data_IF_319267045960
#
_entry.id   IF_319267045960
#
_cell.length_a   1.000
_cell.length_b   1.000
_cell.length_c   1.000
_cell.angle_alpha   90.00
_cell.angle_beta   90.00
_cell.angle_gamma   90.00
#
_symmetry.space_group_name_H-M   'P 1'
#
loop_
_entity.id
_entity.type
_entity.pdbx_description
1 polymer ?
#
# COMPACT_ATOMS: atom_id res chain seq x y z
N UNK A 1 -6.05 -8.97 27.16
CA UNK A 1 -5.58 -9.44 25.71
C UNK A 1 -4.19 -9.63 25.38
N UNK A 2 -3.83 -10.30 24.27
CA UNK A 2 -2.67 -10.81 24.17
C UNK A 2 -2.34 -9.97 22.83
N UNK A 3 -1.49 -8.92 22.92
CA UNK A 3 -1.13 -8.36 21.67
C UNK A 3 -1.22 -9.24 20.17
N UNK A 4 -1.26 -8.92 19.31
CA UNK A 4 -1.06 -9.87 18.25
C UNK A 4 -0.61 -9.42 17.18
N UNK A 5 0.53 -9.42 16.32
CA UNK A 5 0.95 -8.82 15.45
C UNK A 5 1.08 -9.33 14.06
N UNK A 6 0.99 -9.06 13.10
CA UNK A 6 0.62 -9.35 11.67
C UNK A 6 1.92 -10.18 11.16
N UNK A 7 1.97 -11.75 10.94
CA UNK A 7 3.11 -12.42 10.62
C UNK A 7 3.49 -12.29 9.74
N UNK A 8 3.30 -11.15 9.04
CA UNK A 8 4.38 -10.81 7.67
C UNK A 8 4.96 -9.36 7.59
N UNK A 9 4.35 -8.22 7.75
CA UNK A 9 4.78 -6.74 8.23
C UNK A 9 5.26 -6.63 9.82
N UNK A 10 4.56 -7.88 10.76
CA UNK A 10 4.93 -7.02 12.42
C UNK A 10 4.01 -6.39 12.95
N UNK A 11 3.33 -5.51 11.63
CA UNK A 11 2.23 -4.17 12.81
C UNK A 11 1.29 -5.26 13.98
N UNK A 12 1.20 -4.81 14.89
CA UNK A 12 -0.04 -4.84 15.96
C UNK A 12 -1.58 -4.73 15.05
N UNK A 13 -2.41 -6.20 15.51
CA UNK A 13 -3.54 -6.10 14.96
C UNK A 13 -4.21 -6.01 15.76
N UNK A 14 -5.55 -5.16 15.10
CA UNK A 14 -7.01 -4.39 16.04
C UNK A 14 -8.06 -4.72 14.79
N UNK A 15 -9.12 -5.33 15.18
CA UNK A 15 -10.13 -5.71 14.43
C UNK A 15 -10.33 -4.98 13.43
N UNK A 16 -10.14 -3.76 13.08
CA UNK A 16 -10.03 -2.81 12.06
C UNK A 16 -9.13 -3.32 10.53
N UNK A 17 -8.11 -3.61 10.97
CA UNK A 17 -6.85 -4.01 10.28
C UNK A 17 -6.94 -5.35 10.20
N UNK A 18 -7.62 -6.04 10.38
CA UNK A 18 -7.72 -7.81 9.78
C UNK A 18 -7.60 -7.75 8.75
N UNK A 19 -6.91 -8.91 7.69
CA UNK A 19 -6.93 -9.01 6.46
C UNK A 19 -8.49 -10.38 6.42
N UNK A 20 -8.06 -10.36 5.47
CA UNK A 20 -9.88 -10.90 4.87
C UNK A 20 -9.01 -12.66 4.43
N UNK A 21 -9.58 -13.40 4.59
CA UNK A 21 -9.79 -14.71 3.73
C UNK A 21 -10.41 -14.84 2.57
N UNK A 22 -10.42 -16.13 1.48
CA UNK A 22 -11.17 -15.95 0.68
C UNK A 22 -12.59 -15.99 0.53
N UNK A 23 -13.32 -16.80 1.82
CA UNK A 23 -14.91 -16.50 2.18
C UNK A 23 -15.16 -15.29 2.49
N UNK A 24 -14.23 -13.77 2.72
CA UNK A 24 -14.26 -13.01 3.56
C UNK A 24 -14.40 -12.91 4.67
N UNK A 25 -14.23 -13.52 5.80
CA UNK A 25 -14.43 -13.55 6.55
C UNK A 25 -12.73 -12.78 7.61
N UNK A 26 -12.61 -12.76 8.08
CA UNK A 26 -11.01 -12.04 8.85
C UNK A 26 -9.77 -12.99 9.32
N UNK A 27 -8.81 -12.23 8.91
CA UNK A 27 -7.62 -13.38 9.07
C UNK A 27 -7.38 -12.92 10.45
N UNK A 28 -7.08 -13.94 11.81
CA UNK A 28 -6.22 -13.12 12.48
C UNK A 28 -4.96 -13.45 12.72
N UNK A 29 -3.72 -13.24 11.67
CA UNK A 29 -2.56 -13.60 11.36
C UNK A 29 -1.86 -12.52 10.61
N UNK A 30 -2.59 -12.05 9.89
CA UNK A 30 -2.06 -11.08 8.63
C UNK A 30 -2.93 -9.95 8.67
N UNK A 31 -2.72 -8.42 8.60
CA UNK A 31 -3.18 -7.44 8.49
C UNK A 31 -4.05 -7.53 6.91
N UNK A 32 -4.69 -6.42 6.94
CA UNK A 32 -5.43 -5.88 5.86
C UNK A 32 -4.43 -5.55 4.66
N UNK A 33 -3.25 -4.60 4.84
CA UNK A 33 -2.13 -4.69 3.71
C UNK A 33 -1.57 -5.63 3.31
N UNK A 34 -1.42 -6.57 4.23
CA UNK A 34 -0.43 -7.83 3.63
C UNK A 34 -1.34 -8.64 2.80
N UNK A 35 -2.66 -9.33 3.48
CA UNK A 35 -3.24 -10.41 3.04
C UNK A 35 -4.52 -9.79 2.87
N UNK A 36 -5.75 -10.14 1.65
CA UNK A 36 -6.79 -9.43 1.63
C UNK A 36 -7.30 -10.38 0.23
N UNK A 37 -8.52 -10.52 0.36
CA UNK A 37 -9.48 -11.97 -0.11
C UNK A 37 -8.63 -12.98 -0.26
N UNK A 38 -8.22 -13.65 0.80
CA UNK A 38 -7.43 -15.24 0.58
C UNK A 38 -6.11 -15.40 -0.19
N UNK A 39 -5.56 -13.90 -0.44
CA UNK A 39 -4.09 -13.69 -1.01
C UNK A 39 -3.09 -12.84 -0.58
N UNK A 40 -1.84 -13.11 -0.57
CA UNK A 40 -0.83 -11.60 -0.40
C UNK A 40 -1.30 -10.69 -1.25
N UNK A 41 -1.10 -9.09 -0.87
CA UNK A 41 -1.26 -8.39 -1.65
C UNK A 41 0.00 -7.82 -2.57
N UNK A 42 1.02 -8.60 -2.16
CA UNK A 42 2.70 -8.46 -2.78
C UNK A 42 3.58 -9.41 -2.63
N UNK A 43 4.17 -9.35 -3.75
CA UNK A 43 5.26 -10.51 -3.76
C UNK A 43 6.53 -9.44 -3.38
N UNK A 44 6.56 -9.64 -1.91
CA UNK A 44 7.69 -9.76 -1.73
C UNK A 44 8.79 -10.42 -0.59
N UNK A 45 9.84 -10.69 -0.95
CA UNK A 45 10.91 -10.85 -0.36
C UNK A 45 11.26 -10.30 1.22
N UNK A 46 11.68 -11.02 2.12
CA UNK A 46 11.97 -10.38 3.29
C UNK A 46 12.96 -9.13 3.19
N UNK A 47 13.73 -8.65 1.98
CA UNK A 47 14.59 -7.43 2.31
C UNK A 47 13.58 -6.42 1.83
N UNK A 48 12.25 -6.72 0.62
CA UNK A 48 11.76 -5.69 -0.04
C UNK A 48 11.11 -5.29 1.11
N UNK A 49 10.34 -6.53 2.12
CA UNK A 49 9.22 -5.97 2.68
C UNK A 49 9.76 -5.19 4.07
N UNK A 50 11.17 -5.44 4.18
CA UNK A 50 12.27 -4.01 4.93
C UNK A 50 11.61 -2.53 4.54
N UNK A 51 12.41 -2.87 3.17
CA UNK A 51 12.28 -1.48 3.07
C UNK A 51 10.65 -0.96 2.14
N UNK A 52 10.09 -1.48 2.21
CA UNK A 52 8.50 -1.13 2.04
C UNK A 52 8.65 -0.91 3.15
N UNK A 53 8.43 -1.40 4.68
CA UNK A 53 7.82 -0.75 5.89
C UNK A 53 9.14 0.49 6.91
N UNK A 54 10.07 0.48 5.88
CA UNK A 54 10.87 1.58 6.73
C UNK A 54 10.17 2.94 5.93
N UNK A 55 9.67 2.87 5.04
CA UNK A 55 9.13 4.26 4.66
C UNK A 55 7.99 4.54 5.75
N UNK A 56 7.30 4.06 6.56
CA UNK A 56 6.73 4.32 7.74
C UNK A 56 7.36 4.13 9.04
N UNK A 57 8.41 4.92 9.80
CA UNK A 57 9.63 5.00 10.71
C UNK A 57 8.67 5.72 11.29
N UNK A 58 7.81 6.69 10.60
CA UNK A 58 7.68 8.34 10.97
C UNK A 58 6.52 8.27 11.84
N UNK A 59 5.49 7.11 11.19
CA UNK A 59 4.51 6.59 12.07
C UNK A 59 4.42 5.68 13.00
N UNK A 60 5.65 5.00 13.16
CA UNK A 60 5.70 3.76 14.16
C UNK A 60 6.50 4.71 15.25
N UNK A 61 7.12 5.83 15.00
CA UNK A 61 8.29 6.98 16.00
C UNK A 61 7.11 7.02 16.88
N UNK A 62 6.35 8.28 16.44
CA UNK A 62 4.48 8.42 16.89
C UNK A 62 3.95 7.68 17.72
N UNK A 63 3.58 6.25 17.07
CA UNK A 63 3.00 5.50 18.18
C UNK A 63 3.49 4.57 18.99
N UNK A 64 4.74 5.16 19.28
CA UNK A 64 5.97 4.02 20.18
C UNK A 64 6.38 4.90 20.92
N UNK A 65 6.53 6.54 20.88
CA UNK A 65 7.48 7.54 21.50
C UNK A 65 9.01 6.83 20.96
N UNK A 66 9.27 6.41 20.03
CA UNK A 66 10.72 6.22 19.70
C UNK A 66 10.94 7.67 18.81
N UNK A 67 12.38 7.92 18.13
CA UNK A 67 12.87 8.38 17.45
C UNK A 67 14.17 7.90 16.55
N UNK A 68 13.56 6.26 15.93
CA UNK A 68 14.32 5.68 14.74
C UNK A 68 14.58 6.39 14.07
N UNK A 69 16.06 6.52 13.20
CA UNK A 69 16.54 7.11 11.52
C UNK A 69 15.98 5.38 10.93
N UNK A 70 15.58 5.91 9.67
CA UNK A 70 14.47 4.38 8.45
C UNK A 70 15.84 3.93 8.63
N UNK A 71 17.10 3.72 8.62
CA UNK A 71 18.07 2.83 8.54
C UNK A 71 18.33 1.75 10.07
N UNK A 72 18.12 2.61 10.69
CA UNK A 72 17.89 1.81 12.71
C UNK A 72 16.34 1.50 12.12
N UNK A 73 15.47 1.63 11.80
CA UNK A 73 14.30 0.41 12.03
C UNK A 73 14.72 -0.19 10.76
N UNK A 74 15.08 -0.06 9.92
CA UNK A 74 15.44 -1.17 8.76
C UNK A 74 15.88 -2.48 9.59
N UNK A 75 17.42 -2.27 10.59
CA UNK A 75 17.53 -2.68 11.37
C UNK A 75 17.03 -3.61 12.34
N UNK A 76 15.99 -3.22 13.06
CA UNK A 76 14.95 -3.92 13.92
C UNK A 76 14.45 -4.22 13.21
N UNK A 77 13.31 -4.28 12.20
CA UNK A 77 12.56 -5.46 11.56
C UNK A 77 13.45 -6.35 10.48
N UNK A 78 15.01 -6.43 10.36
CA UNK A 78 15.72 -7.30 9.51
C UNK A 78 15.78 -7.85 10.79
N UNK A 79 16.10 -7.80 12.11
CA UNK A 79 15.93 -8.86 13.34
C UNK A 79 14.67 -9.57 14.16
N UNK A 80 13.73 -8.41 13.76
CA UNK A 80 11.90 -8.90 13.37
C UNK A 80 11.82 -10.05 12.86
N UNK A 81 11.72 -9.77 11.44
CA UNK A 81 11.28 -10.68 10.85
C UNK A 81 11.38 -12.02 10.26
N UNK A 82 12.54 -12.30 10.24
CA UNK A 82 12.63 -14.08 10.75
C UNK A 82 11.80 -14.84 11.71
N UNK A 83 11.73 -14.29 12.59
CA UNK A 83 10.73 -14.41 13.77
C UNK A 83 9.46 -14.48 13.13
N UNK A 84 8.66 -14.25 12.28
CA UNK A 84 7.54 -14.04 11.58
C UNK A 84 7.18 -15.01 10.76
N UNK A 85 5.79 -15.56 11.08
CA UNK A 85 5.49 -16.89 10.12
C UNK A 85 6.06 -17.14 8.12
N UNK A 86 5.02 -15.65 8.22
CA UNK A 86 5.97 -15.48 6.20
C UNK A 86 7.22 -15.62 5.86
N UNK A 87 8.01 -15.47 6.82
CA UNK A 87 9.58 -15.66 5.92
C UNK A 87 10.21 -16.47 7.00
N UNK A 88 9.34 -17.24 7.53
CA UNK A 88 10.41 -18.70 8.13
C UNK A 88 10.18 -19.88 6.75
N UNK A 89 9.62 -19.45 5.88
CA UNK A 89 9.26 -19.94 4.72
C UNK A 89 10.41 -20.27 3.69
N UNK A 90 10.79 -21.45 3.10
CA UNK A 90 11.97 -21.27 1.81
C UNK A 90 11.39 -20.27 1.08
N UNK A 91 12.50 -19.72 0.14
CA UNK A 91 12.24 -18.50 -0.94
C UNK A 91 11.35 -18.80 -1.67
N UNK A 92 11.51 -20.06 -2.18
CA UNK A 92 10.78 -20.73 -3.72
C UNK A 92 9.11 -21.11 -2.94
N UNK A 93 8.95 -21.20 -1.66
CA UNK A 93 7.66 -21.28 -0.89
C UNK A 93 7.11 -19.72 -0.23
N UNK A 94 7.49 -18.97 -0.86
CA UNK A 94 7.16 -17.37 -0.23
C UNK A 94 5.81 -17.50 -1.06
N UNK A 95 4.47 -16.83 -0.81
CA UNK A 95 3.59 -16.68 -1.25
C UNK A 95 3.20 -15.78 -2.58
N UNK A 96 2.24 -15.67 -3.31
CA UNK A 96 2.38 -14.96 -4.32
C UNK A 96 1.07 -14.26 -4.48
N UNK A 97 1.29 -13.55 -4.93
CA UNK A 97 0.00 -12.01 -4.94
C UNK A 97 -0.81 -12.34 -6.04
N UNK A 98 -1.64 -13.31 -5.53
CA UNK A 98 -2.79 -13.45 -6.79
C UNK A 98 -3.58 -13.53 -7.04
N UNK A 99 -4.22 -11.93 -6.42
CA UNK A 99 -5.25 -11.58 -5.96
C UNK A 99 -6.25 -11.02 -7.41
N UNK A 100 -7.34 -11.50 -7.94
CA UNK A 100 -8.19 -11.81 -9.47
C UNK A 100 -8.58 -10.25 -9.06
N UNK A 101 -8.81 -9.64 -7.91
CA UNK A 101 -9.55 -7.86 -8.05
C UNK A 101 -7.87 -6.96 -8.47
N UNK A 102 -6.65 -7.26 -8.06
CA UNK A 102 -5.69 -6.90 -7.78
C UNK A 102 -5.44 -6.69 -9.75
N UNK A 103 -5.30 -7.78 -10.34
CA UNK A 103 -4.96 -8.05 -11.60
C UNK A 103 -5.63 -7.07 -12.59
N UNK A 104 -7.29 -7.22 -12.09
CA UNK A 104 -8.18 -6.41 -13.15
C UNK A 104 -8.24 -5.17 -13.13
N UNK A 105 -7.37 -4.52 -11.72
CA UNK A 105 -7.72 -3.07 -11.51
C UNK A 105 -5.62 -2.59 -12.40
N UNK A 106 -4.97 -3.36 -11.99
CA UNK A 106 -3.75 -3.22 -13.16
C UNK A 106 -4.16 -3.06 -14.42
N UNK A 107 -5.48 -4.03 -14.89
CA UNK A 107 -5.70 -3.91 -16.34
C UNK A 107 -6.60 -2.77 -16.75
N UNK A 108 -7.08 -2.55 -16.00
CA UNK A 108 -7.97 -1.12 -16.11
C UNK A 108 -7.26 0.16 -15.90
N UNK A 109 -5.90 0.27 -15.45
CA UNK A 109 -5.45 1.36 -15.26
C UNK A 109 -4.31 1.40 -16.23
N UNK A 110 -3.75 0.21 -16.50
CA UNK A 110 -3.41 0.41 -17.99
C UNK A 110 -3.70 0.48 -19.13
N UNK A 111 -5.35 0.22 -19.28
CA UNK A 111 -6.23 0.70 -20.11
C UNK A 111 -6.46 2.11 -20.44
N UNK A 112 -6.19 3.11 -19.29
CA UNK A 112 -6.15 4.42 -19.46
C UNK A 112 -5.16 4.62 -20.22
N UNK A 113 -4.48 4.61 -20.99
CA UNK A 113 -3.41 4.83 -21.74
C UNK A 113 -2.79 6.32 -21.46
N UNK A 114 -2.63 6.68 -20.37
CA UNK A 114 -1.74 7.54 -19.16
C UNK A 114 -0.66 8.51 -20.06
N UNK A 115 -0.01 9.32 -20.64
CA UNK A 115 0.89 9.78 -21.10
C UNK A 115 1.69 9.78 -20.07
N UNK A 116 3.20 8.94 -20.73
CA UNK A 116 4.38 9.07 -19.38
C UNK A 116 4.37 8.13 -18.25
N UNK A 117 2.71 7.85 -18.18
CA UNK A 117 2.75 6.55 -16.94
C UNK A 117 3.63 5.31 -17.29
N UNK A 118 4.38 4.66 -16.54
CA UNK A 118 4.75 3.73 -16.53
C UNK A 118 3.75 2.53 -16.80
N UNK A 119 3.94 1.52 -17.26
CA UNK A 119 3.22 0.36 -17.38
C UNK A 119 2.93 -0.13 -15.68
N UNK A 120 1.77 -0.19 -15.56
CA UNK A 120 1.42 -0.76 -14.05
C UNK A 120 1.58 -2.13 -13.85
N UNK A 121 2.33 -2.78 -12.85
CA UNK A 121 2.64 -4.26 -12.77
C UNK A 121 2.30 -4.52 -11.70
N UNK A 122 2.41 -3.92 -10.26
CA UNK A 122 1.89 -3.64 -8.75
C UNK A 122 0.98 -2.88 -8.92
N UNK A 123 0.02 -3.14 -7.44
CA UNK A 123 -0.75 -2.49 -6.92
C UNK A 123 -0.46 -3.01 -5.53
N UNK A 124 -0.38 -2.43 -4.14
CA UNK A 124 -0.64 -2.81 -3.08
C UNK A 124 -1.49 -2.26 -2.22
N UNK A 125 -2.50 -2.87 -0.71
CA UNK A 125 -3.16 -2.31 -0.29
C UNK A 125 -2.83 -1.16 0.61
N UNK A 126 -3.41 -0.21 0.39
CA UNK A 126 -2.54 1.04 1.37
C UNK A 126 -3.94 1.35 2.14
N UNK A 127 -3.26 2.29 2.86
CA UNK A 127 -4.72 2.79 3.93
C UNK A 127 -4.75 4.31 3.49
N UNK A 128 -6.05 4.99 3.06
CA UNK A 128 -6.50 5.99 2.51
C UNK A 128 -6.09 7.31 3.11
N UNK A 129 -5.47 7.22 4.33
CA UNK A 129 -4.88 8.43 4.97
C UNK A 129 -3.83 8.85 5.01
N UNK A 130 -2.51 7.51 4.16
CA UNK A 130 -1.11 8.15 3.58
C UNK A 130 -1.75 8.18 1.56
N UNK A 131 -2.45 8.34 1.39
CA UNK A 131 -2.52 8.29 -0.49
C UNK A 131 -3.46 9.33 -0.28
N UNK A 132 -4.44 9.72 0.37
CA UNK A 132 -5.98 10.87 0.31
C UNK A 132 -5.00 12.33 0.14
N UNK A 133 -4.43 12.50 -1.64
CA UNK A 133 -4.16 14.01 -1.41
C UNK A 133 -4.98 15.14 -1.73
N UNK A 134 -4.87 16.02 -1.31
CA UNK A 134 -5.70 17.11 -1.40
C UNK A 134 -5.91 17.94 -2.57
N UNK A 135 -6.56 18.11 -3.09
CA UNK A 135 -6.63 19.05 -5.11
C UNK A 135 -7.45 20.41 -5.02
N UNK A 136 -7.48 20.87 -5.79
CA UNK A 136 -8.07 22.00 -5.81
C UNK A 136 -8.91 22.08 -7.05
N UNK A 137 -10.17 22.16 -6.63
CA UNK A 137 -11.10 21.86 -7.92
C UNK A 137 -12.53 22.77 -7.75
N UNK A 138 -12.51 23.37 -8.48
CA UNK A 138 -13.19 25.29 -9.00
C UNK A 138 -12.75 26.03 -7.34
N UNK A 139 -11.08 26.34 -7.10
CA UNK A 139 -10.71 26.83 -5.82
C UNK A 139 -11.30 26.35 -4.64
N UNK A 140 -11.63 25.49 -4.42
CA UNK A 140 -12.31 24.71 -3.32
C UNK A 140 -10.95 23.41 -3.34
N UNK A 141 -10.83 23.12 -1.95
CA UNK A 141 -9.88 22.46 -1.25
C UNK A 141 -10.50 20.74 -0.91
N UNK A 142 -10.31 19.83 -1.80
CA UNK A 142 -11.00 18.60 -2.55
C UNK A 142 -10.46 17.42 -1.71
N UNK A 143 -10.70 16.67 -0.94
CA UNK A 143 -10.25 14.89 -0.77
C UNK A 143 -11.11 14.48 -1.07
N UNK A 144 -11.07 13.21 -1.84
CA UNK A 144 -11.90 12.06 -2.79
C UNK A 144 -11.67 10.79 -2.53
N UNK A 145 -10.60 10.54 -1.28
CA UNK A 145 -10.85 8.84 -0.54
C UNK A 145 -11.18 9.50 0.56
N UNK A 146 -11.70 8.30 1.19
CA UNK A 146 -12.03 8.10 2.60
C UNK A 146 -10.81 7.44 3.53
N UNK A 147 -10.23 8.31 4.54
CA UNK A 147 -9.16 8.42 4.91
C UNK A 147 -8.99 7.08 6.37
N UNK A 148 -10.14 6.56 6.21
CA UNK A 148 -10.49 5.15 6.64
C UNK A 148 -10.49 3.50 5.86
N UNK A 149 -10.60 3.91 4.87
CA UNK A 149 -10.46 3.13 3.82
C UNK A 149 -9.08 2.23 3.56
N UNK A 150 -9.07 1.32 2.46
CA UNK A 150 -8.56 0.81 2.25
C UNK A 150 -8.14 1.06 0.39
N UNK A 151 -7.53 1.05 -0.19
CA UNK A 151 -7.42 1.52 -1.68
C UNK A 151 -6.13 0.12 -2.28
N UNK A 152 -6.52 -0.25 -3.41
CA UNK A 152 -5.16 -0.93 -4.04
C UNK A 152 -4.66 0.38 -5.05
N UNK A 153 -3.84 0.46 -4.55
CA UNK A 153 -2.71 1.47 -4.74
C UNK A 153 -1.65 1.49 -5.34
N UNK A 154 -0.19 2.22 -5.85
CA UNK A 154 0.91 2.57 -6.41
C UNK A 154 1.12 3.76 -6.31
N UNK A 155 2.90 4.10 -6.10
CA UNK A 155 3.02 5.29 -6.83
C UNK A 155 4.14 5.32 -7.43
N UNK A 156 4.06 5.77 -8.99
CA UNK A 156 5.22 5.40 -9.95
C UNK A 156 5.45 6.69 -10.78
N UNK A 157 7.01 6.88 -10.83
CA UNK A 157 7.38 8.26 -11.48
C UNK A 157 7.18 8.39 -12.69
N UNK A 158 7.44 9.46 -13.14
CA UNK A 158 6.71 9.72 -14.31
C UNK A 158 7.84 10.17 -15.46
N UNK A 159 7.84 9.10 -16.59
CA UNK A 159 8.53 9.09 -17.45
C UNK A 159 8.92 10.03 -18.17
N UNK A 160 10.22 11.02 -18.20
CA UNK A 160 10.41 11.99 -19.20
C UNK A 160 10.04 13.03 -18.57
N UNK A 161 9.59 13.24 -16.95
CA UNK A 161 9.44 14.47 -16.20
C UNK A 161 10.12 14.03 -14.57
N UNK A 162 11.28 14.96 -14.39
CA UNK A 162 12.12 14.55 -13.29
C UNK A 162 11.33 15.25 -12.00
N UNK A 163 10.88 14.79 -10.89
CA UNK A 163 10.32 14.83 -9.74
C UNK A 163 9.12 14.80 -9.62
N UNK A 164 8.48 14.31 -10.54
CA UNK A 164 6.88 14.48 -10.59
C UNK A 164 6.77 12.77 -10.76
N UNK A 165 5.19 12.47 -10.22
CA UNK A 165 4.91 10.81 -9.95
C UNK A 165 3.22 10.74 -10.05
N UNK A 166 2.77 9.81 -10.38
CA UNK A 166 1.23 9.80 -10.51
C UNK A 166 1.09 8.55 -9.13
N UNK A 167 0.57 8.97 -9.20
CA UNK A 167 -0.47 8.53 -7.39
C UNK A 167 -1.50 7.36 -8.30
N UNK A 168 -1.59 5.94 -7.77
CA UNK A 168 -3.15 5.42 -7.95
C UNK A 168 -3.90 4.96 -7.11
N UNK A 169 -4.78 5.21 -7.54
CA UNK A 169 -6.11 4.66 -5.72
C UNK A 169 -7.09 3.70 -6.76
N UNK A 170 -7.22 2.71 -6.24
CA UNK A 170 -8.87 1.85 -6.41
C UNK A 170 -9.44 0.89 -5.86
N UNK A 171 -10.47 1.26 -5.62
CA UNK A 171 -11.50 0.16 -5.13
C UNK A 171 -12.78 -0.24 -6.20
N UNK A 172 -13.97 -1.04 -5.17
CA UNK A 172 -14.53 -1.39 -6.06
C UNK A 172 -16.17 -0.50 -6.26
N UNK A 173 -15.93 1.09 -6.62
CA UNK A 173 -16.68 1.91 -7.33
C UNK A 173 -15.97 2.93 -7.78
N UNK A 174 -13.91 2.93 -7.54
CA UNK A 174 -13.75 4.43 -8.64
C UNK A 174 -12.25 3.71 -8.84
N UNK A 175 -11.75 4.51 -9.53
CA UNK A 175 -10.25 4.87 -10.10
C UNK A 175 -9.87 5.95 -10.11
N UNK A 176 -8.99 6.63 -9.38
CA UNK A 176 -8.01 7.67 -8.77
C UNK A 176 -6.82 7.77 -9.54
N UNK A 177 -6.32 8.35 -10.50
CA UNK A 177 -5.41 8.36 -11.06
C UNK A 177 -4.87 10.00 -10.84
N UNK A 178 -3.65 10.40 -9.97
CA UNK A 178 -3.49 11.47 -9.49
C UNK A 178 -2.00 12.53 -10.11
N UNK A 179 -1.66 12.96 -10.29
CA UNK A 179 -0.35 13.37 -10.42
C UNK A 179 -0.29 14.87 -9.74
N UNK A 180 1.80 13.80 -8.98
CA UNK A 180 2.19 15.19 -7.71
C UNK A 180 3.38 15.51 -8.07
N UNK A 181 4.03 16.37 -7.18
CA UNK A 181 5.46 16.39 -7.39
C UNK A 181 5.71 15.88 -5.95
N UNK A 182 6.90 16.39 -5.27
CA UNK A 182 7.63 15.54 -4.44
C UNK A 182 6.71 15.48 -3.08
N UNK A 183 6.36 14.84 -2.19
CA UNK A 183 5.37 14.80 -1.03
C UNK A 183 4.20 15.63 -0.85
N UNK A 184 3.48 14.94 -2.61
CA UNK A 184 2.44 15.24 -2.63
C UNK A 184 2.15 16.62 -2.87
N UNK A 185 2.71 17.53 -3.40
CA UNK A 185 2.92 18.82 -3.54
C UNK A 185 2.39 19.10 -5.50
N UNK A 186 1.29 20.07 -5.78
CA UNK A 186 0.85 20.54 -6.93
C UNK A 186 0.03 19.37 -7.48
N UNK A 187 -0.55 18.53 -6.55
CA UNK A 187 -1.61 17.25 -6.74
C UNK A 187 -3.02 17.86 -8.01
N UNK A 188 -2.88 16.93 -9.33
CA UNK A 188 -3.88 16.93 -10.18
C UNK A 188 -4.43 16.04 -10.50
N UNK A 189 -5.77 16.17 -10.46
CA UNK A 189 -6.90 14.54 -10.95
C UNK A 189 -6.54 14.65 -12.30
N UNK A 190 -5.80 13.47 -12.74
CA UNK A 190 -5.68 12.73 -13.93
C UNK A 190 -6.77 12.23 -14.40
N UNK A 191 -7.53 11.32 -13.95
CA UNK A 191 -8.21 10.28 -13.84
C UNK A 191 -8.85 10.05 -12.66
N UNK A 192 -10.72 10.65 -12.48
CA UNK A 192 -11.26 10.05 -11.44
C UNK A 192 -12.81 9.35 -12.81
N UNK A 193 -12.29 8.05 -12.48
CA UNK A 193 -13.63 7.84 -13.05
C UNK A 193 -14.31 6.36 -12.28
N UNK A 194 -15.41 5.98 -12.58
CA UNK A 194 -16.10 5.55 -11.95
C UNK A 194 -16.53 3.90 -13.03
N UNK A 195 -16.36 3.02 -11.66
CA UNK A 195 -16.62 1.61 -11.92
C UNK A 195 -17.77 1.01 -12.25
#
# INVERSE_FOLDING_TARGET
MELKFCQSCGMPLTPEILGTNADGSKNDEYCIYCYKDGAFTGDFNMEQMVEFCSQFVDEFNKNTGKSLSREEYKAELRKYFPTLKRWRLPADQLPHATSPMKQKFIEEVNALGIKDMPTIDNLLVLQGSFINQEYKINGNSVKLLDDNASYWGNQVEKQNAEGRCYGIACDEHYILVSEYGKNGADAEIVVFKKR
#
